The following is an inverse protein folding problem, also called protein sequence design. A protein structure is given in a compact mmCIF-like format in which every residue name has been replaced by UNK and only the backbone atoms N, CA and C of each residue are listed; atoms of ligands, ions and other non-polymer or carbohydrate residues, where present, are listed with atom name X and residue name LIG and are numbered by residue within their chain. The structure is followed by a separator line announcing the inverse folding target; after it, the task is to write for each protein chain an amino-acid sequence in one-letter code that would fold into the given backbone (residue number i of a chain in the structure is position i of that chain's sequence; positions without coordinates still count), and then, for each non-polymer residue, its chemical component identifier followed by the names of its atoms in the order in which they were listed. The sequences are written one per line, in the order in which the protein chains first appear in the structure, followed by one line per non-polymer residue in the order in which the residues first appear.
data_IF_958578720496
#
_entry.id   IF_958578720496
#
_cell.length_a   1.000
_cell.length_b   1.000
_cell.length_c   1.000
_cell.angle_alpha   90.00
_cell.angle_beta   90.00
_cell.angle_gamma   90.00
#
_symmetry.space_group_name_H-M   'P 1'
#
loop_
_entity.id
_entity.type
_entity.pdbx_description
1 polymer ?
#
# COMPACT_ATOMS: atom_id res chain seq x y z
N UNK A 1 -5.81 12.88 2.36
CA UNK A 1 -6.05 11.76 2.20
C UNK A 1 -8.06 12.52 2.26
N UNK A 2 -8.47 12.70 2.77
CA UNK A 2 -9.80 13.01 2.82
C UNK A 2 -9.98 13.96 2.14
N UNK A 3 -9.04 15.12 2.19
CA UNK A 3 -9.39 16.43 1.46
C UNK A 3 -9.36 16.58 0.39
N UNK A 4 -8.14 15.54 -0.60
CA UNK A 4 -8.35 14.92 -2.13
C UNK A 4 -9.27 14.48 -2.41
N UNK A 5 -9.89 13.43 -1.48
CA UNK A 5 -11.39 13.15 -2.17
C UNK A 5 -11.88 14.03 -2.21
N UNK A 6 -12.27 14.76 -1.58
CA UNK A 6 -13.19 16.29 -1.24
C UNK A 6 -13.10 17.25 -2.62
N UNK A 7 -11.83 17.54 -2.64
CA UNK A 7 -11.25 18.21 -3.81
C UNK A 7 -11.88 17.44 -5.35
N UNK A 8 -11.05 15.91 -5.51
CA UNK A 8 -11.93 15.29 -6.85
C UNK A 8 -13.24 14.85 -6.82
N UNK A 9 -14.46 15.06 -5.81
CA UNK A 9 -15.33 14.76 -5.51
C UNK A 9 -16.38 16.04 -6.18
N UNK A 10 -15.37 17.26 -6.16
CA UNK A 10 -16.05 18.67 -6.22
C UNK A 10 -15.50 19.00 -7.86
N UNK A 11 -15.08 18.05 -8.12
CA UNK A 11 -14.30 18.46 -9.41
C UNK A 11 -13.33 19.02 -10.09
N UNK A 12 -12.49 19.52 -8.61
CA UNK A 12 -10.96 20.24 -8.76
C UNK A 12 -9.92 18.79 -9.22
N UNK A 13 -9.25 19.65 -10.11
CA UNK A 13 -7.78 18.87 -10.42
C UNK A 13 -7.00 18.94 -9.75
N UNK A 14 -6.21 17.80 -9.50
CA UNK A 14 -4.87 18.19 -8.82
C UNK A 14 -3.98 18.09 -9.84
N UNK A 15 -3.16 18.82 -9.36
CA UNK A 15 -2.07 18.51 -10.71
C UNK A 15 -0.74 18.14 -10.02
N UNK A 16 0.31 16.92 -10.66
CA UNK A 16 1.49 16.44 -10.06
C UNK A 16 2.26 17.71 -10.85
N UNK A 17 3.52 18.22 -10.30
CA UNK A 17 4.80 18.92 -10.69
C UNK A 17 5.83 18.52 -10.26
N UNK A 18 6.21 17.65 -11.54
CA UNK A 18 7.72 16.93 -11.56
C UNK A 18 8.81 18.01 -11.14
N UNK A 19 9.00 19.13 -11.71
CA UNK A 19 9.86 19.75 -11.05
C UNK A 19 10.43 20.10 -9.87
N UNK A 20 9.36 19.93 -9.05
CA UNK A 20 9.09 20.21 -7.50
C UNK A 20 9.75 18.97 -7.11
N UNK A 21 11.22 19.04 -6.14
CA UNK A 21 11.46 18.32 -5.27
C UNK A 21 11.28 18.11 -3.82
N UNK A 22 10.22 17.46 -3.06
CA UNK A 22 10.40 17.73 -2.16
C UNK A 22 11.28 16.71 -1.07
N UNK A 23 12.70 17.23 -0.34
CA UNK A 23 12.83 16.06 0.65
C UNK A 23 12.60 15.70 1.91
N UNK A 24 12.46 14.74 2.22
CA UNK A 24 11.31 14.08 3.38
C UNK A 24 12.54 13.04 3.94
N UNK A 25 12.63 13.32 5.25
CA UNK A 25 13.95 12.34 6.37
C UNK A 25 13.04 11.05 6.56
N UNK A 26 13.37 9.74 6.26
CA UNK A 26 12.95 8.52 5.85
C UNK A 26 13.38 7.96 7.19
N UNK A 27 12.14 6.87 7.90
CA UNK A 27 12.24 6.50 9.17
C UNK A 27 12.92 5.31 9.09
N UNK A 28 14.11 5.52 10.35
CA UNK A 28 14.91 4.42 10.16
C UNK A 28 14.48 3.30 11.21
N UNK A 29 14.05 3.64 12.40
CA UNK A 29 13.49 2.25 13.84
C UNK A 29 12.32 1.83 13.28
N UNK A 30 12.55 0.55 13.54
CA UNK A 30 11.84 -0.53 12.92
C UNK A 30 9.77 0.16 14.00
N UNK A 31 10.21 0.26 14.99
CA UNK A 31 8.79 0.58 15.55
C UNK A 31 8.36 1.72 14.89
N UNK A 32 8.85 2.86 14.62
CA UNK A 32 8.61 4.46 14.22
C UNK A 32 8.11 3.89 12.74
N UNK A 33 8.59 2.94 12.06
CA UNK A 33 7.88 2.91 10.60
C UNK A 33 6.66 1.84 10.89
N UNK A 34 6.82 0.86 11.97
CA UNK A 34 5.36 0.44 12.24
C UNK A 34 4.24 1.12 12.59
N UNK A 35 4.18 2.19 13.29
CA UNK A 35 3.41 3.47 13.88
C UNK A 35 2.77 3.90 12.19
N UNK A 36 4.17 4.14 11.74
CA UNK A 36 4.07 4.80 10.53
C UNK A 36 3.10 4.39 9.65
N UNK A 37 3.19 3.05 9.40
CA UNK A 37 2.14 2.00 8.42
C UNK A 37 1.44 2.03 8.75
N UNK A 38 0.78 2.15 10.05
CA UNK A 38 -0.49 1.21 10.89
C UNK A 38 -1.30 2.56 10.38
N UNK A 39 -0.57 4.32 11.07
CA UNK A 39 -1.51 5.37 10.51
C UNK A 39 -1.67 5.77 9.13
N UNK A 40 -0.75 5.20 7.97
CA UNK A 40 -1.18 5.55 6.67
C UNK A 40 -2.26 4.41 6.25
N UNK A 41 -2.58 2.85 6.59
CA UNK A 41 -3.43 2.57 6.93
C UNK A 41 -4.92 2.80 6.91
N UNK A 42 -5.00 3.04 8.52
CA UNK A 42 -5.97 4.05 8.73
C UNK A 42 -6.47 4.62 8.01
N UNK A 43 -5.55 6.28 7.80
CA UNK A 43 -6.20 6.56 6.97
C UNK A 43 -7.03 6.33 5.64
N UNK A 44 -5.89 5.30 4.99
CA UNK A 44 -6.36 4.92 3.90
C UNK A 44 -7.72 4.22 4.09
N UNK A 45 -8.40 3.45 4.86
CA UNK A 45 -9.56 2.64 5.04
C UNK A 45 -10.25 3.52 5.64
N UNK A 46 -10.08 4.32 6.09
CA UNK A 46 -11.55 5.42 6.94
C UNK A 46 -11.46 6.14 5.88
N UNK A 47 -10.80 7.09 5.06
CA UNK A 47 -11.48 7.57 3.66
C UNK A 47 -11.85 6.82 2.62
N UNK A 48 -11.45 5.71 2.64
CA UNK A 48 -12.47 4.65 1.68
C UNK A 48 -13.83 4.58 2.21
N UNK A 49 -14.04 4.50 3.42
CA UNK A 49 -15.65 4.13 4.14
C UNK A 49 -16.42 5.29 3.89
N UNK A 50 -15.42 6.45 4.22
CA UNK A 50 -16.36 8.08 4.42
C UNK A 50 -16.67 7.96 2.70
N UNK A 51 -15.87 7.73 1.66
CA UNK A 51 -16.41 8.52 0.48
C UNK A 51 -16.91 7.22 -0.25
N UNK A 52 -16.99 6.01 0.07
CA UNK A 52 -17.45 4.61 -0.57
C UNK A 52 -19.21 5.10 -1.13
N UNK A 53 -20.02 5.25 -0.09
CA UNK A 53 -21.13 5.51 -0.88
C UNK A 53 -21.68 6.82 -2.31
N UNK A 54 -20.02 7.21 -2.38
CA UNK A 54 -20.30 8.39 -3.28
C UNK A 54 -19.85 8.06 -4.73
N UNK A 55 -19.25 6.61 -4.86
CA UNK A 55 -18.99 6.07 -6.31
C UNK A 55 -20.17 6.01 -7.12
N UNK A 56 -21.17 5.52 -7.10
CA UNK A 56 -22.23 5.47 -7.81
C UNK A 56 -22.74 6.79 -8.31
N UNK A 57 -23.08 7.71 -7.45
CA UNK A 57 -23.10 9.31 -7.89
C UNK A 57 -21.98 9.56 -8.94
N UNK A 58 -20.79 9.47 -8.30
CA UNK A 58 -19.50 10.04 -9.13
C UNK A 58 -19.34 9.41 -10.56
N UNK A 59 -19.44 7.63 -10.89
CA UNK A 59 -20.35 7.39 -11.92
C UNK A 59 -20.43 7.93 -13.07
N UNK A 60 -21.85 8.08 -12.53
CA UNK A 60 -23.01 8.38 -13.05
C UNK A 60 -22.53 10.10 -13.82
N UNK A 61 -21.83 10.94 -12.77
CA UNK A 61 -21.52 12.32 -13.48
C UNK A 61 -20.06 12.27 -14.03
N UNK A 62 -19.43 10.85 -14.35
CA UNK A 62 -18.21 10.59 -14.92
C UNK A 62 -17.11 11.68 -14.36
N UNK A 63 -17.10 10.96 -12.89
CA UNK A 63 -16.43 12.10 -12.21
C UNK A 63 -14.96 10.81 -12.40
N UNK A 64 -14.47 10.66 -13.19
CA UNK A 64 -13.23 9.46 -13.04
C UNK A 64 -12.24 9.34 -12.17
N UNK A 65 -11.60 10.74 -12.08
CA UNK A 65 -10.55 10.93 -11.06
C UNK A 65 -10.84 10.70 -9.84
N UNK A 66 -12.00 10.63 -9.40
CA UNK A 66 -12.75 10.58 -8.01
C UNK A 66 -12.55 8.35 -8.11
N UNK A 67 -13.39 8.18 -8.81
CA UNK A 67 -13.61 7.19 -9.14
C UNK A 67 -12.20 6.25 -8.71
N UNK A 68 -11.03 6.09 -9.57
CA UNK A 68 -9.65 5.88 -10.07
C UNK A 68 -9.34 6.19 -8.28
N UNK A 69 -9.17 7.28 -7.54
CA UNK A 69 -8.61 7.52 -6.04
C UNK A 69 -9.04 6.67 -5.10
N UNK A 70 -10.55 6.57 -5.43
CA UNK A 70 -11.05 5.70 -4.57
C UNK A 70 -10.77 4.23 -4.51
N UNK A 71 -10.77 4.10 -6.02
CA UNK A 71 -9.98 2.41 -6.37
C UNK A 71 -8.46 2.32 -5.54
N UNK A 72 -8.07 3.49 -5.60
CA UNK A 72 -6.60 3.11 -4.74
C UNK A 72 -6.48 3.05 -3.41
N UNK A 73 -7.75 3.68 -2.33
CA UNK A 73 -8.05 3.85 -1.25
C UNK A 73 -8.10 2.39 -0.71
N UNK A 74 -8.59 1.35 -1.83
CA UNK A 74 -9.24 -0.14 -1.63
C UNK A 74 -7.84 -0.87 -1.69
N UNK A 75 -7.01 -0.49 -2.68
CA UNK A 75 -5.56 -1.40 -3.35
C UNK A 75 -4.67 -2.04 -1.82
N UNK A 76 -4.77 -3.17 -1.97
CA UNK A 76 -3.67 -3.68 -0.75
C UNK A 76 -1.91 -2.88 -1.46
N UNK A 77 -1.70 -3.05 0.03
CA UNK A 77 -0.24 -2.72 -0.24
C UNK A 77 0.69 -3.88 -1.11
N UNK A 78 1.84 -3.41 -1.96
CA UNK A 78 2.27 -4.31 -2.99
C UNK A 78 3.33 -5.49 -1.75
N UNK A 79 3.25 -5.14 -0.93
CA UNK A 79 3.87 -6.24 0.37
C UNK A 79 3.11 -6.96 0.72
N UNK A 80 1.36 -6.53 0.72
CA UNK A 80 0.57 -7.42 1.45
C UNK A 80 0.26 -8.20 0.51
N UNK A 81 -0.39 -7.81 -0.82
CA UNK A 81 -0.43 -8.37 -2.00
C UNK A 81 0.64 -9.52 -2.49
N UNK A 82 2.36 -9.26 -2.77
CA UNK A 82 3.32 -10.04 -2.53
C UNK A 82 2.78 -11.13 -1.87
N UNK A 83 2.69 -11.01 -0.15
CA UNK A 83 2.75 -12.17 0.74
C UNK A 83 1.62 -12.80 0.46
N UNK A 84 0.06 -12.12 0.50
CA UNK A 84 -1.07 -12.94 0.46
C UNK A 84 -0.85 -14.03 -1.13
N UNK A 85 -0.37 -13.28 -2.13
CA UNK A 85 -0.08 -14.33 -2.90
C UNK A 85 0.88 -15.27 -3.19
N UNK A 86 2.10 -15.29 -2.29
CA UNK A 86 2.84 -16.32 -1.46
C UNK A 86 2.23 -17.18 -1.24
N UNK A 87 1.50 -16.61 -0.11
CA UNK A 87 0.61 -17.49 1.08
C UNK A 87 -0.01 -19.00 0.08
N UNK A 88 -0.86 -18.19 -0.91
CA UNK A 88 -2.26 -18.55 -1.45
C UNK A 88 -1.24 -20.04 -2.60
N UNK A 89 -0.22 -19.38 -2.66
CA UNK A 89 0.68 -20.31 -3.74
C UNK A 89 0.81 -21.61 -3.03
N UNK A 90 1.26 -21.69 -1.76
CA UNK A 90 2.08 -22.53 -1.19
C UNK A 90 0.71 -23.39 -0.40
N UNK A 91 -0.22 -22.64 -0.28
CA UNK A 91 -1.25 -23.73 0.38
C UNK A 91 -2.02 -24.39 -0.76
N UNK A 92 -2.11 -24.11 -1.97
CA UNK A 92 -2.14 -25.12 -2.85
C UNK A 92 -1.17 -26.43 -3.67
N UNK A 93 -0.07 -25.70 -3.09
CA UNK A 93 0.87 -26.74 -3.52
C UNK A 93 1.10 -27.65 -2.12
N UNK A 94 0.68 -27.46 -0.95
CA UNK A 94 0.33 -28.58 0.29
C UNK A 94 -0.47 -28.95 0.30
N UNK A 95 -1.86 -29.21 -0.21
CA UNK A 95 -3.08 -29.59 -0.66
C UNK A 95 -3.15 -30.11 -2.24
N UNK A 96 -1.63 -30.77 -3.03
CA UNK A 96 -1.68 -30.91 -4.01
C UNK A 96 -2.79 -30.74 -5.46
N UNK A 97 -3.18 -29.46 -5.00
CA UNK A 97 -4.50 -28.42 -6.15
C UNK A 97 -3.59 -28.47 -7.15
N UNK A 98 -4.58 -28.78 -8.46
CA UNK A 98 -4.06 -28.76 -10.13
C UNK A 98 -4.42 -27.31 -10.34
N UNK A 99 -4.47 -26.32 -9.34
CA UNK A 99 -4.10 -25.12 -9.74
C UNK A 99 -3.02 -24.77 -8.97
N UNK A 100 -1.99 -25.36 -8.38
CA UNK A 100 -0.69 -24.86 -8.05
C UNK A 100 0.33 -23.57 -8.58
N UNK A 101 -0.21 -24.60 -10.32
CA UNK A 101 0.78 -24.02 -11.21
C UNK A 101 0.48 -22.61 -11.24
N UNK A 102 -0.76 -22.33 -11.63
CA UNK A 102 -1.20 -20.87 -11.65
C UNK A 102 -1.04 -20.17 -10.89
N UNK A 103 -0.96 -20.61 -9.73
CA UNK A 103 -1.05 -19.15 -8.00
C UNK A 103 0.89 -19.07 -8.17
N UNK A 104 1.69 -20.00 -9.01
CA UNK A 104 3.23 -19.87 -8.56
C UNK A 104 3.79 -18.99 -10.18
N UNK A 105 2.93 -19.05 -11.48
CA UNK A 105 2.64 -18.59 -12.14
C UNK A 105 2.65 -16.80 -11.98
N UNK A 106 1.17 -16.36 -10.95
CA UNK A 106 0.94 -15.30 -10.72
C UNK A 106 1.91 -14.62 -9.96
N UNK A 107 2.83 -15.80 -9.15
CA UNK A 107 3.47 -14.95 -7.90
C UNK A 107 4.97 -14.87 -8.65
N UNK A 108 5.77 -15.42 -9.64
CA UNK A 108 6.42 -14.58 -10.50
C UNK A 108 6.29 -13.82 -11.45
N UNK A 109 4.84 -13.43 -12.18
CA UNK A 109 4.21 -12.53 -12.68
C UNK A 109 4.19 -10.87 -11.99
N UNK A 110 4.03 -11.17 -10.78
CA UNK A 110 4.32 -9.87 -9.47
C UNK A 110 5.17 -9.82 -9.30
N UNK A 111 6.44 -11.07 -9.04
CA UNK A 111 7.87 -10.68 -8.63
C UNK A 111 8.50 -9.75 -9.61
N UNK A 112 8.15 -10.12 -11.22
CA UNK A 112 8.74 -9.80 -12.46
C UNK A 112 8.49 -8.25 -12.57
N UNK A 113 7.05 -8.32 -12.41
CA UNK A 113 6.57 -7.04 -12.46
C UNK A 113 7.41 -5.67 -11.65
N UNK A 114 7.44 -6.62 -10.47
CA UNK A 114 8.09 -5.53 -9.34
C UNK A 114 9.71 -5.56 -9.51
N UNK A 115 9.81 -6.35 -10.01
CA UNK A 115 11.71 -6.35 -10.62
C UNK A 115 12.13 -5.10 -11.35
N UNK A 116 10.78 -4.88 -12.62
CA UNK A 116 11.08 -4.13 -13.88
C UNK A 116 10.61 -2.72 -13.38
N UNK A 117 9.36 -2.84 -12.42
CA UNK A 117 9.85 -1.24 -11.89
C UNK A 117 10.77 -0.70 -11.01
N UNK A 118 11.68 -0.98 -10.66
CA UNK A 118 12.80 -1.18 -10.32
C UNK A 118 13.92 -0.27 -10.97
N UNK A 119 14.15 1.28 -10.86
CA UNK A 119 15.45 1.43 -11.87
C UNK A 119 16.39 0.86 -11.82
N UNK A 120 17.47 0.87 -12.88
CA UNK A 120 18.52 0.14 -12.85
C UNK A 120 19.88 0.19 -12.00
N UNK A 121 19.70 1.43 -11.58
CA UNK A 121 20.61 2.40 -10.85
C UNK A 121 20.85 1.79 -9.11
N UNK A 122 19.09 1.19 -8.61
CA UNK A 122 18.68 0.56 -7.31
C UNK A 122 19.33 -0.77 -7.50
N UNK A 123 19.88 -1.57 -8.47
CA UNK A 123 20.33 -2.84 -8.85
C UNK A 123 21.61 -2.74 -7.72
N UNK A 124 21.41 -2.74 -6.44
CA UNK A 124 23.09 -3.08 -5.40
C UNK A 124 22.85 -4.25 -4.65
N UNK A 125 23.89 -4.46 -4.23
CA UNK A 125 23.97 -5.32 -2.85
C UNK A 125 22.65 -4.74 -2.01
N UNK A 126 22.44 -3.37 -1.45
CA UNK A 126 21.86 -2.88 -0.53
C UNK A 126 20.03 -3.30 -1.56
N UNK A 127 19.70 -3.96 -2.38
CA UNK A 127 18.76 -4.45 -2.60
C UNK A 127 18.20 -5.78 -2.46
N UNK A 128 19.43 -5.94 -2.58
CA UNK A 128 19.00 -7.54 -1.51
C UNK A 128 18.74 -7.87 -0.15
N UNK A 129 19.74 -7.11 0.25
CA UNK A 129 19.43 -6.74 1.95
C UNK A 129 17.82 -6.51 2.00
N UNK A 130 17.43 -5.10 1.25
CA UNK A 130 15.82 -4.65 1.37
C UNK A 130 14.98 -6.36 1.14
N UNK A 131 15.34 -6.95 0.26
CA UNK A 131 13.99 -8.40 -0.11
C UNK A 131 14.20 -8.79 0.90
N UNK A 132 15.61 -9.10 1.77
CA UNK A 132 15.47 -10.27 2.84
C UNK A 132 14.45 -10.11 4.27
N UNK A 133 14.44 -8.34 3.84
CA UNK A 133 13.18 -7.31 5.08
C UNK A 133 12.30 -7.49 4.42
N UNK A 134 11.99 -8.18 3.20
CA UNK A 134 10.07 -7.83 2.95
C UNK A 134 9.28 -8.92 3.86
N UNK A 135 9.95 -10.22 4.07
CA UNK A 135 8.82 -11.20 4.95
C UNK A 135 8.34 -10.62 6.47
N UNK A 136 9.45 -9.93 7.44
CA UNK A 136 9.11 -8.98 8.10
C UNK A 136 8.64 -7.89 8.52
N UNK A 137 8.17 -6.99 7.04
CA UNK A 137 7.81 -6.27 6.65
C UNK A 137 6.20 -6.29 6.07
N UNK A 138 6.02 -8.01 5.34
CA UNK A 138 4.80 -8.33 5.40
C UNK A 138 3.88 -9.20 6.82
N UNK A 139 4.82 -9.00 7.98
CA UNK A 139 4.05 -9.64 8.99
C UNK A 139 3.73 -8.20 9.56
N UNK A 140 4.92 -7.53 9.83
CA UNK A 140 4.10 -6.17 10.62
C UNK A 140 3.03 -5.50 10.03
N UNK A 141 2.82 -5.63 8.29
CA UNK A 141 1.66 -4.97 7.79
C UNK A 141 0.48 -5.69 7.79
N UNK A 142 0.64 -6.76 8.54
CA UNK A 142 -0.18 -7.86 8.45
C UNK A 142 -1.38 -7.59 9.62
N UNK A 143 -0.39 -7.55 11.16
CA UNK A 143 -0.50 -6.75 12.53
C UNK A 143 -1.29 -6.04 12.33
N UNK A 144 -0.50 -4.73 11.57
CA UNK A 144 -1.18 -3.21 10.97
C UNK A 144 -2.76 -3.22 10.96
N UNK A 145 -3.20 -4.61 9.37
CA UNK A 145 -4.37 -4.84 9.55
C UNK A 145 -5.38 -5.10 10.60
N UNK A 146 -4.80 -5.76 11.30
CA UNK A 146 -6.07 -6.53 12.65
C UNK A 146 -6.29 -5.32 13.42
N UNK A 147 -5.19 -4.09 13.63
CA UNK A 147 -5.22 -3.06 14.67
C UNK A 147 -5.58 -1.78 13.86
N UNK A 148 -6.11 -1.79 13.01
CA UNK A 148 -6.60 -0.57 12.30
C UNK A 148 -7.70 0.27 12.97
N UNK A 149 -8.95 -0.34 13.80
CA UNK A 149 -9.71 0.45 14.58
C UNK A 149 -8.81 1.35 15.93
N UNK A 150 -8.17 1.03 16.59
CA UNK A 150 -7.34 1.66 17.47
C UNK A 150 -6.59 2.87 17.08
N UNK A 151 -5.85 2.73 15.38
CA UNK A 151 -5.20 4.13 15.24
C UNK A 151 -5.74 5.23 14.97
N UNK A 152 -7.05 5.62 14.90
CA UNK A 152 -8.27 6.71 14.60
C UNK A 152 -8.50 7.40 15.52
N UNK A 153 -8.54 6.38 17.26
CA UNK A 153 -9.09 7.48 18.68
C UNK A 153 -7.86 7.36 19.11
N UNK A 154 -6.73 7.82 18.61
CA UNK A 154 -5.58 8.48 19.41
C UNK A 154 -4.46 8.73 18.45
N UNK A 155 -4.34 10.22 18.76
CA UNK A 155 -2.53 11.20 17.55
C UNK A 155 -1.82 10.30 18.17
N UNK A 156 -1.52 9.21 17.43
CA UNK A 156 0.15 8.62 17.66
C UNK A 156 1.22 9.88 17.21
N UNK A 157 2.00 10.53 18.17
CA UNK A 157 2.90 11.24 17.71
C UNK A 157 4.06 10.05 17.21
N UNK A 158 4.88 10.51 16.19
CA UNK A 158 6.04 10.37 15.53
C UNK A 158 7.08 10.87 15.89
N UNK A 159 8.06 10.69 16.93
CA UNK A 159 9.18 11.85 16.89
C UNK A 159 10.18 11.63 15.72
N UNK A 160 10.82 12.94 15.31
CA UNK A 160 11.40 12.86 14.27
C UNK A 160 12.85 13.50 15.23
N UNK A 161 14.09 12.84 14.93
CA UNK A 161 15.22 13.08 15.71
C UNK A 161 16.01 11.81 15.63
N UNK A 162 17.39 12.67 15.54
CA UNK A 162 18.50 11.35 16.23
C UNK A 162 18.68 11.91 16.93
N UNK A 163 18.91 11.21 18.43
CA UNK A 163 19.02 11.10 19.77
C UNK A 163 20.71 10.14 19.38
#
# INVERSE_FOLDING_TARGET
RVLEMKLLYKGIHIHYLPDTIVRDEKIQKANSFYRQRRRWLSAQYYSFFEFANHLLPAIRSRKWDFCDKLYQQISLSRVLLLGFVFIISLAHSLFASPSACKWWGIFILLLLALAFAIPRKYWKWRLLKAVCWVPYSFLLMLLNLFRLKEANRRFIHTTHGVD
#
